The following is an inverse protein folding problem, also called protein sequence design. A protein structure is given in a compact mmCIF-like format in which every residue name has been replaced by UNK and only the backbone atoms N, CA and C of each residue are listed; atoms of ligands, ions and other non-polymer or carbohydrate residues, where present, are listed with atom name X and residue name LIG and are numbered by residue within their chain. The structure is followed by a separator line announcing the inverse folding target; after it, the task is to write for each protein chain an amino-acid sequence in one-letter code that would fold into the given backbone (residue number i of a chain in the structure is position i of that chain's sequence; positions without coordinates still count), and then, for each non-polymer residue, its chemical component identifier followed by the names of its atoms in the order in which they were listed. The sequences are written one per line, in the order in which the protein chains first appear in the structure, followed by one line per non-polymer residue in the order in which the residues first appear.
data_IF_928797766259
#
_entry.id   IF_928797766259
#
_cell.length_a   1.000
_cell.length_b   1.000
_cell.length_c   1.000
_cell.angle_alpha   90.00
_cell.angle_beta   90.00
_cell.angle_gamma   90.00
#
_symmetry.space_group_name_H-M   'P 1'
#
loop_
_entity.id
_entity.type
_entity.pdbx_description
1 polymer ?
#
# COMPACT_ATOMS: atom_id res chain seq x y z
N UNK A 1 71.95 26.90 8.94
CA UNK A 1 70.64 26.66 7.64
C UNK A 1 69.71 27.86 8.16
N UNK A 2 69.59 29.12 7.81
CA UNK A 2 69.11 29.99 7.46
C UNK A 2 67.72 29.97 6.49
N UNK A 3 66.61 29.77 7.02
CA UNK A 3 65.52 29.96 6.01
C UNK A 3 64.93 30.98 5.89
N UNK A 4 65.46 32.16 4.80
CA UNK A 4 65.04 33.29 3.91
C UNK A 4 63.36 33.24 4.11
N UNK A 5 62.85 33.85 4.32
CA UNK A 5 61.61 34.75 4.27
C UNK A 5 61.30 35.64 3.08
N UNK A 6 60.79 34.83 2.21
CA UNK A 6 60.94 35.43 0.98
C UNK A 6 59.03 36.09 1.31
N UNK A 7 58.69 37.44 1.21
CA UNK A 7 57.80 37.94 1.02
C UNK A 7 56.53 37.57 0.02
N UNK A 8 55.25 37.28 0.25
CA UNK A 8 54.15 37.16 -0.97
C UNK A 8 54.73 37.98 -1.95
N UNK A 9 54.77 37.94 -2.65
CA UNK A 9 54.27 39.01 -4.39
C UNK A 9 52.83 39.51 -3.99
N UNK A 10 52.76 40.95 -4.28
CA UNK A 10 51.61 41.28 -4.50
C UNK A 10 51.47 40.86 -6.21
N UNK A 11 50.14 40.18 -6.04
CA UNK A 11 49.51 39.50 -7.09
C UNK A 11 48.81 40.95 -7.96
N UNK A 12 49.33 41.45 -8.86
CA UNK A 12 49.14 42.13 -10.02
C UNK A 12 48.07 42.01 -10.53
N UNK A 13 46.83 42.31 -10.25
CA UNK A 13 45.69 42.38 -10.46
C UNK A 13 45.57 42.30 -12.28
N UNK A 14 45.18 40.55 -12.58
CA UNK A 14 44.79 40.39 -14.12
C UNK A 14 43.46 41.73 -14.83
N UNK A 15 43.58 42.32 -15.44
CA UNK A 15 42.94 43.48 -16.15
C UNK A 15 41.57 42.67 -16.46
N UNK A 16 40.83 42.13 -15.56
CA UNK A 16 39.85 41.72 -16.26
C UNK A 16 38.26 40.76 -15.25
N UNK A 17 38.92 40.14 -13.84
CA UNK A 17 38.20 39.66 -13.25
C UNK A 17 37.70 40.56 -12.35
N UNK A 18 36.62 41.95 -12.82
CA UNK A 18 35.88 42.19 -11.77
C UNK A 18 35.04 41.50 -10.65
N UNK A 19 35.35 41.59 -9.19
CA UNK A 19 34.09 40.97 -8.75
C UNK A 19 33.01 41.40 -9.00
N UNK A 20 32.27 40.80 -9.70
CA UNK A 20 30.30 41.17 -10.05
C UNK A 20 30.06 41.10 -8.92
N UNK A 21 29.37 42.09 -8.62
CA UNK A 21 28.44 42.20 -7.31
C UNK A 21 27.40 41.96 -8.07
N UNK A 22 26.73 40.50 -8.09
CA UNK A 22 26.15 39.68 -8.47
C UNK A 22 24.81 40.43 -8.04
N UNK A 23 23.90 40.97 -9.16
CA UNK A 23 22.98 41.56 -8.71
C UNK A 23 22.48 41.33 -8.22
N UNK A 24 21.15 41.56 -7.37
CA UNK A 24 20.40 41.39 -6.60
C UNK A 24 19.05 40.50 -7.39
N UNK A 25 19.15 40.87 -8.96
CA UNK A 25 18.57 39.68 -9.24
C UNK A 25 19.15 38.51 -10.15
N UNK A 26 20.27 38.35 -9.97
CA UNK A 26 21.20 37.43 -10.58
C UNK A 26 21.17 36.13 -9.03
N UNK A 27 21.11 36.54 -7.86
CA UNK A 27 21.23 36.09 -6.65
C UNK A 27 19.53 35.05 -6.26
N UNK A 28 18.47 35.81 -6.87
CA UNK A 28 17.39 35.82 -6.45
C UNK A 28 16.71 34.67 -7.23
N UNK A 29 17.79 35.01 -8.66
CA UNK A 29 17.54 33.52 -10.05
C UNK A 29 17.74 32.70 -9.53
N UNK A 30 19.24 32.39 -8.53
CA UNK A 30 19.52 31.46 -8.28
C UNK A 30 19.27 30.63 -6.59
N UNK A 31 18.58 31.02 -5.99
CA UNK A 31 17.71 30.42 -5.19
C UNK A 31 16.27 30.28 -5.60
N UNK A 32 15.93 30.93 -6.72
CA UNK A 32 14.67 30.22 -7.06
C UNK A 32 15.26 29.37 -7.76
N UNK A 33 16.04 29.18 -8.52
CA UNK A 33 16.35 28.05 -9.21
C UNK A 33 16.40 26.59 -8.26
N UNK A 34 17.15 27.27 -7.14
CA UNK A 34 17.23 26.02 -5.74
C UNK A 34 16.32 25.27 -5.22
N UNK A 35 15.50 26.55 -4.79
CA UNK A 35 14.26 25.80 -4.55
C UNK A 35 13.08 25.14 -5.84
N UNK A 36 13.10 25.88 -6.71
CA UNK A 36 12.56 24.86 -8.09
C UNK A 36 13.12 23.06 -7.96
N UNK A 37 14.83 23.07 -7.94
CA UNK A 37 15.29 21.77 -7.70
C UNK A 37 14.69 20.98 -6.53
N UNK A 38 14.82 21.78 -5.27
CA UNK A 38 14.16 21.07 -3.90
C UNK A 38 12.90 20.50 -4.01
N UNK A 39 11.59 21.23 -4.87
CA UNK A 39 10.33 21.11 -4.76
C UNK A 39 10.63 19.53 -5.78
N UNK A 40 11.42 19.85 -6.68
CA UNK A 40 11.06 18.24 -7.89
C UNK A 40 11.81 17.67 -6.72
N UNK A 41 12.70 17.64 -6.25
CA UNK A 41 13.62 16.23 -5.39
C UNK A 41 12.62 15.91 -4.46
N UNK A 42 11.80 16.84 -3.43
CA UNK A 42 10.78 16.19 -2.75
C UNK A 42 9.27 15.39 -3.61
N UNK A 43 8.82 15.79 -5.04
CA UNK A 43 8.07 15.30 -5.62
C UNK A 43 8.60 13.64 -5.90
N UNK A 44 10.03 13.68 -6.67
CA UNK A 44 10.63 12.51 -6.88
C UNK A 44 11.05 11.48 -5.86
N UNK A 45 11.32 11.75 -4.36
CA UNK A 45 11.37 11.10 -3.52
C UNK A 45 9.75 10.43 -3.08
N UNK A 46 9.15 11.33 -2.59
CA UNK A 46 7.68 10.63 -2.63
C UNK A 46 6.98 10.19 -3.33
N UNK A 47 7.30 10.06 -4.70
CA UNK A 47 7.11 9.49 -5.82
C UNK A 47 7.84 7.65 -5.58
N UNK A 48 8.94 7.97 -5.26
CA UNK A 48 9.85 6.84 -4.66
C UNK A 48 9.16 5.78 -3.73
N UNK A 49 9.07 6.67 -2.91
CA UNK A 49 8.85 6.16 -1.70
C UNK A 49 7.16 5.63 -1.70
N UNK A 50 6.23 6.52 -2.33
CA UNK A 50 5.14 5.51 -2.83
C UNK A 50 5.26 4.46 -3.26
N UNK A 51 6.06 4.74 -4.35
CA UNK A 51 6.00 3.41 -5.73
C UNK A 51 6.30 2.27 -4.91
N UNK A 52 8.08 2.20 -3.79
CA UNK A 52 8.10 1.61 -2.93
C UNK A 52 7.18 0.95 -2.05
N UNK A 53 6.28 1.35 -1.19
CA UNK A 53 4.99 1.17 -0.28
C UNK A 53 4.20 0.52 -1.04
N UNK A 54 3.62 1.10 -2.47
CA UNK A 54 2.58 0.33 -3.59
C UNK A 54 3.42 -1.27 -3.71
N UNK A 55 4.52 -1.15 -4.30
CA UNK A 55 5.45 -2.68 -4.20
C UNK A 55 5.44 -3.70 -3.51
N UNK A 56 5.79 -3.52 -1.93
CA UNK A 56 5.28 -3.78 -0.83
C UNK A 56 4.28 -4.14 -0.41
N UNK A 57 3.58 -3.17 -0.28
CA UNK A 57 1.54 -3.85 -0.78
C UNK A 57 1.30 -4.55 -1.26
N UNK A 58 1.35 -4.59 -2.24
CA UNK A 58 1.16 -5.01 -4.09
C UNK A 58 1.92 -6.79 -3.36
N UNK A 59 2.96 -6.79 -3.21
CA UNK A 59 3.25 -8.38 -2.56
C UNK A 59 2.84 -8.96 -1.73
N UNK A 60 2.75 -7.97 -0.65
CA UNK A 60 1.63 -8.73 0.64
C UNK A 60 0.55 -8.75 0.34
N UNK A 61 -0.34 -8.36 -0.42
CA UNK A 61 -1.43 -8.72 -0.91
C UNK A 61 -1.76 -9.85 -2.25
N UNK A 62 -0.80 -10.17 -2.86
CA UNK A 62 -0.60 -10.92 -3.66
C UNK A 62 0.21 -12.10 -2.68
N UNK A 63 0.99 -12.10 -1.83
CA UNK A 63 1.22 -13.38 -0.93
C UNK A 63 -0.21 -13.64 0.19
N UNK A 64 -1.33 -12.99 0.60
CA UNK A 64 -2.69 -13.51 1.07
C UNK A 64 -3.24 -13.89 0.12
N UNK A 65 -3.59 -13.45 -0.90
CA UNK A 65 -4.47 -13.36 -2.41
C UNK A 65 -3.87 -15.57 -2.45
N UNK A 66 -2.38 -15.53 -2.63
CA UNK A 66 -2.17 -17.07 -3.13
C UNK A 66 -2.46 -17.80 -1.53
N UNK A 67 -2.18 -17.55 -0.37
CA UNK A 67 -2.11 -18.05 0.73
C UNK A 67 -3.69 -18.00 0.81
N UNK A 68 -4.81 -17.29 0.44
CA UNK A 68 -6.35 -17.93 0.39
C UNK A 68 -6.49 -18.88 -0.76
N UNK A 69 -6.36 -18.64 -1.87
CA UNK A 69 -6.17 -19.59 -3.04
C UNK A 69 -5.22 -21.09 -2.51
N UNK A 70 -3.63 -21.14 -2.05
CA UNK A 70 -3.97 -22.08 -1.40
C UNK A 70 -4.48 -23.40 -0.44
N UNK A 71 -4.77 -22.16 0.66
CA UNK A 71 -6.09 -22.38 1.47
C UNK A 71 -7.19 -23.76 0.99
N UNK A 72 -7.88 -22.74 0.29
CA UNK A 72 -8.87 -23.81 -0.38
C UNK A 72 -8.05 -25.13 -1.36
N UNK A 73 -7.59 -25.04 -1.74
CA UNK A 73 -6.87 -26.65 -2.14
C UNK A 73 -6.56 -27.12 -1.27
N UNK A 74 -5.67 -27.16 0.00
CA UNK A 74 -6.12 -27.73 0.97
C UNK A 74 -7.35 -28.37 1.80
N UNK A 75 -7.98 -27.18 1.78
CA UNK A 75 -9.24 -27.96 2.70
C UNK A 75 -10.01 -29.03 1.53
N UNK A 76 -10.12 -28.93 -0.08
CA UNK A 76 -10.25 -29.63 -1.02
C UNK A 76 -9.87 -30.91 -0.80
N UNK A 77 -8.32 -31.19 -0.64
CA UNK A 77 -8.01 -32.23 -0.56
C UNK A 77 -8.36 -32.97 0.72
N UNK A 78 -8.01 -32.33 1.93
CA UNK A 78 -8.41 -33.22 3.39
C UNK A 78 -9.86 -33.32 3.08
N UNK A 79 -10.84 -32.78 2.27
CA UNK A 79 -12.23 -32.82 2.13
C UNK A 79 -12.39 -34.47 1.25
N UNK A 80 -11.57 -34.23 0.40
CA UNK A 80 -11.58 -35.59 -0.36
C UNK A 80 -10.42 -37.01 0.34
N UNK A 81 -9.86 -36.70 1.70
CA UNK A 81 -9.21 -37.27 2.16
C UNK A 81 -10.44 -38.45 3.52
N UNK A 82 -10.92 -37.33 4.25
CA UNK A 82 -11.99 -37.73 4.72
C UNK A 82 -13.21 -38.17 3.79
N UNK A 83 -13.44 -38.05 2.67
CA UNK A 83 -14.43 -38.56 2.00
C UNK A 83 -13.99 -39.67 1.75
N UNK A 84 -13.57 -40.53 1.63
CA UNK A 84 -12.61 -41.36 0.82
C UNK A 84 -12.08 -42.43 2.58
N UNK A 85 -11.39 -41.69 3.70
CA UNK A 85 -11.95 -42.59 4.84
C UNK A 85 -12.63 -42.43 5.65
N UNK A 86 -13.41 -41.48 5.26
CA UNK A 86 -14.75 -42.26 5.85
C UNK A 86 -15.84 -43.44 5.15
N UNK A 87 -15.60 -43.12 3.73
CA UNK A 87 -16.08 -44.35 2.67
C UNK A 87 -15.51 -45.82 2.95
N UNK A 88 -14.48 -45.76 3.20
CA UNK A 88 -13.41 -47.01 4.13
C UNK A 88 -14.40 -47.38 5.25
N UNK A 89 -14.14 -46.27 6.32
CA UNK A 89 -14.63 -47.10 7.77
C UNK A 89 -15.97 -47.29 7.69
N UNK A 90 -17.33 -46.79 6.81
CA UNK A 90 -18.63 -46.93 7.34
C UNK A 90 -18.72 -48.57 6.03
N UNK A 91 -18.12 -48.90 5.43
CA UNK A 91 -18.23 -50.06 4.34
C UNK A 91 -18.26 -51.27 5.21
N UNK A 92 -18.89 -52.23 4.53
CA UNK A 92 -19.14 -53.39 5.19
C UNK A 92 -18.45 -54.26 4.49
N UNK A 93 -17.13 -54.89 4.94
CA UNK A 93 -16.55 -55.96 3.57
C UNK A 93 -15.64 -54.76 3.00
N UNK A 94 -16.20 -55.37 1.73
CA UNK A 94 -15.22 -55.08 0.39
C UNK A 94 -15.27 -53.76 -0.33
N UNK A 95 -17.18 -53.43 0.04
CA UNK A 95 -17.80 -52.55 -0.63
C UNK A 95 -17.80 -51.08 0.75
N UNK A 96 -16.83 -50.38 -0.13
CA UNK A 96 -16.99 -48.82 0.39
C UNK A 96 -18.21 -47.98 0.44
N UNK A 97 -18.66 -47.91 1.36
CA UNK A 97 -19.94 -47.06 1.63
C UNK A 97 -19.74 -45.25 1.56
N UNK A 98 -19.45 -45.05 -0.15
CA UNK A 98 -18.88 -43.55 -0.58
C UNK A 98 -20.24 -42.50 -0.19
N UNK A 99 -21.33 -43.33 -0.07
CA UNK A 99 -22.43 -42.37 -0.50
C UNK A 99 -23.03 -41.55 0.99
N UNK A 100 -22.59 -42.29 1.63
CA UNK A 100 -23.22 -41.73 3.76
C UNK A 100 -21.95 -41.26 3.80
N UNK A 101 -20.39 -40.74 3.47
CA UNK A 101 -19.38 -40.61 3.89
C UNK A 101 -19.51 -39.04 2.80
N UNK A 102 -20.27 -39.23 1.94
CA UNK A 102 -20.33 -37.64 1.17
C UNK A 102 -21.24 -36.90 1.89
N UNK A 103 -22.28 -37.08 2.60
CA UNK A 103 -23.46 -36.60 3.58
C UNK A 103 -22.43 -36.30 4.25
N UNK A 104 -22.06 -36.66 5.20
CA UNK A 104 -21.37 -36.37 6.47
C UNK A 104 -20.62 -35.61 6.06
N UNK A 105 -19.57 -35.45 5.10
CA UNK A 105 -19.12 -34.72 4.65
C UNK A 105 -19.54 -33.25 4.23
N UNK A 106 -20.76 -33.20 3.46
CA UNK A 106 -21.66 -32.27 3.61
C UNK A 106 -22.23 -31.18 4.65
N UNK A 107 -22.72 -32.17 5.32
CA UNK A 107 -23.34 -31.62 6.51
C UNK A 107 -22.17 -30.90 7.26
N UNK A 108 -20.91 -31.61 7.50
CA UNK A 108 -19.84 -30.88 7.77
C UNK A 108 -19.72 -29.83 7.24
N UNK A 109 -19.58 -29.29 5.97
CA UNK A 109 -19.36 -28.17 5.32
C UNK A 109 -20.69 -26.99 5.14
N UNK A 110 -21.45 -27.82 5.72
CA UNK A 110 -23.11 -27.03 5.93
C UNK A 110 -22.94 -26.11 7.40
N UNK A 111 -22.27 -27.06 8.16
CA UNK A 111 -22.29 -26.13 9.66
C UNK A 111 -20.90 -25.00 9.67
N UNK A 112 -19.72 -25.27 8.90
CA UNK A 112 -18.98 -24.75 8.55
C UNK A 112 -19.28 -23.21 7.91
N UNK A 113 -19.98 -23.84 6.85
CA UNK A 113 -20.36 -22.30 5.97
C UNK A 113 -21.42 -21.55 6.76
N UNK A 114 -23.08 -22.05 7.37
CA UNK A 114 -23.01 -21.25 8.33
C UNK A 114 -22.94 -20.63 9.79
N UNK A 115 -21.52 -21.23 10.36
CA UNK A 115 -20.81 -20.68 11.20
C UNK A 115 -20.11 -19.09 10.68
N UNK A 116 -19.48 -19.47 10.00
CA UNK A 116 -18.70 -18.22 8.62
C UNK A 116 -19.36 -17.51 8.52
N UNK A 117 -20.86 -17.59 7.58
CA UNK A 117 -21.55 -16.92 7.37
C UNK A 117 -22.29 -15.72 8.43
N UNK A 118 -22.32 -16.26 9.56
CA UNK A 118 -23.07 -15.84 10.72
C UNK A 118 -22.00 -14.75 11.54
N UNK A 119 -21.17 -15.67 11.49
CA UNK A 119 -19.59 -14.46 11.82
C UNK A 119 -19.42 -13.21 11.00
N UNK A 120 -19.05 -13.82 9.38
CA UNK A 120 -19.04 -11.99 8.68
C UNK A 120 -20.07 -11.39 8.46
N UNK A 121 -21.44 -11.50 9.30
CA UNK A 121 -22.66 -11.21 9.19
C UNK A 121 -22.61 -9.98 10.48
N UNK A 122 -22.29 -10.79 11.65
CA UNK A 122 -21.39 -9.97 12.71
C UNK A 122 -20.68 -8.96 12.52
N UNK A 123 -19.74 -9.21 12.09
CA UNK A 123 -18.39 -8.20 11.46
C UNK A 123 -19.10 -7.27 10.66
N UNK A 124 -19.75 -7.36 9.43
CA UNK A 124 -20.35 -6.25 8.68
C UNK A 124 -21.24 -5.62 9.86
N UNK A 125 -22.15 -5.93 10.36
CA UNK A 125 -22.57 -5.16 10.93
C UNK A 125 -22.14 -4.10 12.28
N UNK A 126 -20.44 -4.71 12.32
CA UNK A 126 -19.98 -4.06 13.56
C UNK A 126 -19.44 -2.55 12.53
N UNK A 127 -19.24 -2.78 11.40
CA UNK A 127 -18.71 -1.96 10.68
C UNK A 127 -20.04 -0.88 9.76
N UNK A 128 -20.52 -1.12 10.15
CA UNK A 128 -22.01 -0.10 9.94
C UNK A 128 -22.08 0.57 10.78
N UNK A 129 -20.97 1.02 11.87
CA UNK A 129 -21.49 1.84 12.72
C UNK A 129 -20.08 3.21 12.43
N UNK A 130 -19.87 3.02 11.91
CA UNK A 130 -19.16 4.28 10.76
C UNK A 130 -19.87 5.18 10.43
N UNK A 131 -20.72 6.15 11.19
CA UNK A 131 -21.71 7.42 10.46
C UNK A 131 -21.15 8.47 9.73
N UNK A 132 -21.48 9.09 8.66
CA UNK A 132 -21.98 9.95 8.54
C UNK A 132 -20.89 11.14 7.77
N UNK A 133 -19.24 10.47 7.18
CA UNK A 133 -18.67 11.42 6.87
C UNK A 133 -18.77 11.19 5.32
N UNK A 134 -19.31 10.56 4.58
CA UNK A 134 -20.10 10.33 3.09
C UNK A 134 -21.11 11.33 2.89
N UNK A 135 -22.30 11.57 3.99
CA UNK A 135 -23.20 12.43 3.66
C UNK A 135 -23.12 14.22 4.20
N UNK A 136 -21.56 14.43 4.65
CA UNK A 136 -21.06 15.60 4.72
C UNK A 136 -20.49 16.73 3.62
N UNK A 137 -19.95 15.21 2.84
CA UNK A 137 -19.52 15.52 1.45
C UNK A 137 -20.70 15.99 0.33
N UNK A 138 -21.70 15.06 0.56
CA UNK A 138 -22.96 15.63 -0.40
C UNK A 138 -23.76 17.26 0.15
N UNK A 139 -23.50 17.67 0.98
CA UNK A 139 -23.92 18.85 1.76
C UNK A 139 -23.13 19.86 1.20
N UNK A 140 -22.28 19.71 0.72
CA UNK A 140 -21.28 20.98 0.17
C UNK A 140 -21.32 21.43 -1.05
N UNK A 141 -22.39 21.48 -2.01
CA UNK A 141 -22.48 22.29 -3.12
C UNK A 141 -23.15 23.39 -2.73
N UNK A 142 -23.80 24.33 -1.93
CA UNK A 142 -24.83 25.47 -1.92
C UNK A 142 -23.67 26.81 -1.16
N UNK A 143 -22.37 26.31 -0.83
CA UNK A 143 -21.67 26.91 -0.02
C UNK A 143 -20.88 28.03 -1.42
N UNK A 144 -20.69 27.49 -2.56
CA UNK A 144 -19.94 28.02 -3.47
C UNK A 144 -20.61 28.32 -4.74
N UNK A 145 -21.61 28.91 -4.90
CA UNK A 145 -22.55 29.40 -5.21
C UNK A 145 -23.65 30.68 -4.77
N UNK A 146 -22.99 31.05 -3.81
CA UNK A 146 -23.73 32.28 -3.63
C UNK A 146 -22.90 33.48 -2.74
N UNK A 147 -22.04 34.29 -3.58
CA UNK A 147 -21.79 35.89 -3.27
C UNK A 147 -21.70 36.46 -4.51
N UNK A 148 -22.82 36.37 -5.41
CA UNK A 148 -22.95 37.49 -6.26
C UNK A 148 -24.26 37.99 -6.09
N UNK A 149 -24.33 39.10 -4.85
CA UNK A 149 -25.44 40.12 -5.24
C UNK A 149 -24.75 41.09 -4.56
N UNK A 150 -24.52 42.02 -5.74
CA UNK A 150 -24.93 43.64 -5.94
C UNK A 150 -25.13 44.63 -4.99
#
# INVERSE_FOLDING_TARGET
MSTQYEPPQPVVGAPGAQPTDASVGELFGEISKDLSTLIRQEIALAKAETAQSAKHAGKGAGMLGGAAWSTHFVLLFLSLALWWALGALLGTGDTPALGWAALIVAIIWAVIALILASMGRKQLRKTEGLPQTADTVKKIPDALKGQERS
#
